data_IF_877724450251
#
_entry.id   IF_877724450251
#
_cell.length_a   1.000
_cell.length_b   1.000
_cell.length_c   1.000
_cell.angle_alpha   90.00
_cell.angle_beta   90.00
_cell.angle_gamma   90.00
#
_symmetry.space_group_name_H-M   'P 1'
#
loop_
_entity.id
_entity.type
_entity.pdbx_description
1 polymer ?
#
# COMPACT_ATOMS: atom_id res chain seq x y z
N UNK A 1 12.10 -5.35 25.33
CA UNK A 1 10.69 -5.10 24.14
C UNK A 1 10.99 -4.16 23.30
N UNK A 2 11.02 -4.28 22.25
CA UNK A 2 10.82 -2.85 20.99
C UNK A 2 9.51 -2.16 20.73
N UNK A 3 10.14 -1.11 19.69
CA UNK A 3 8.67 -0.64 19.16
C UNK A 3 9.05 -0.08 17.70
N UNK A 4 7.91 -0.90 16.80
CA UNK A 4 7.69 -0.71 15.68
C UNK A 4 6.60 0.00 15.03
N UNK A 5 6.88 1.04 13.95
CA UNK A 5 6.01 1.85 12.82
C UNK A 5 5.97 1.64 11.96
N UNK A 6 4.37 1.10 11.09
CA UNK A 6 4.00 1.07 10.04
C UNK A 6 3.36 2.24 9.59
N UNK A 7 3.11 2.77 8.38
CA UNK A 7 2.32 3.55 7.67
C UNK A 7 1.29 2.66 6.65
N UNK A 8 0.33 3.23 6.95
CA UNK A 8 -0.58 3.14 5.60
C UNK A 8 -0.80 4.64 4.15
N UNK A 9 -1.41 4.10 2.84
CA UNK A 9 -1.25 5.47 2.71
C UNK A 9 -2.93 5.73 2.59
N UNK A 10 -3.60 6.80 2.07
CA UNK A 10 -4.67 6.93 1.61
C UNK A 10 -5.22 6.26 0.70
N UNK A 11 -6.59 6.03 1.00
CA UNK A 11 -7.83 5.73 -0.38
C UNK A 11 -8.41 6.63 -0.62
N UNK A 12 -8.56 6.48 -2.34
CA UNK A 12 -9.04 7.51 -2.95
C UNK A 12 -9.81 6.73 -3.32
N UNK A 13 -11.02 7.96 -3.88
CA UNK A 13 -12.72 7.76 -4.60
C UNK A 13 -12.24 7.74 -6.11
N UNK A 14 -12.71 6.12 -6.63
CA UNK A 14 -11.99 5.67 -8.06
C UNK A 14 -12.97 6.78 -9.18
N UNK A 15 -14.10 7.74 -9.08
CA UNK A 15 -14.88 8.44 -9.73
C UNK A 15 -13.66 9.49 -9.90
N UNK A 16 -13.00 10.05 -8.95
CA UNK A 16 -12.66 10.86 -8.81
C UNK A 16 -10.82 11.38 -9.42
N UNK A 17 -10.85 9.95 -10.24
CA UNK A 17 -9.54 9.49 -10.27
C UNK A 17 -9.37 9.67 -12.05
N UNK A 18 -8.53 10.92 -12.71
CA UNK A 18 -8.35 10.37 -13.58
C UNK A 18 -7.69 9.34 -14.59
N UNK A 19 -8.08 8.47 -14.72
CA UNK A 19 -6.98 7.46 -15.17
C UNK A 19 -6.69 7.69 -16.84
N UNK A 20 -7.22 8.15 -17.81
CA UNK A 20 -6.96 8.73 -18.69
C UNK A 20 -5.19 9.23 -18.89
N UNK A 21 -4.97 9.68 -17.60
CA UNK A 21 -3.82 10.76 -17.52
C UNK A 21 -2.28 9.63 -16.55
N UNK A 22 -3.18 8.54 -16.55
CA UNK A 22 -2.34 7.10 -15.60
C UNK A 22 -2.27 5.98 -16.75
N UNK A 23 -1.01 5.25 -16.60
CA UNK A 23 -0.65 4.49 -17.79
C UNK A 23 -1.29 3.09 -16.72
N UNK A 24 -1.76 2.26 -17.89
CA UNK A 24 -2.21 1.13 -17.11
C UNK A 24 -1.33 -0.23 -17.28
N UNK A 25 -1.61 -0.75 -16.24
CA UNK A 25 -0.83 -2.30 -15.81
C UNK A 25 -1.97 -3.12 -15.39
N UNK A 26 -1.52 -4.19 -16.89
CA UNK A 26 -2.32 -5.33 -17.03
C UNK A 26 -1.83 -6.12 -16.33
N UNK A 27 -2.28 -7.54 -15.61
CA UNK A 27 -1.51 -8.65 -15.05
C UNK A 27 -1.61 -9.81 -16.66
N UNK A 28 -0.55 -10.88 -16.32
CA UNK A 28 -0.51 -11.99 -17.37
C UNK A 28 -1.33 -12.41 -17.52
N UNK A 29 -1.16 -13.13 -19.10
CA UNK A 29 -2.11 -14.09 -19.80
C UNK A 29 -0.96 -15.12 -20.30
N UNK A 30 -1.51 -16.51 -19.69
CA UNK A 30 -2.78 -16.75 -18.60
C UNK A 30 -2.08 -16.32 -16.83
N UNK A 31 -3.25 -15.96 -16.20
CA UNK A 31 -2.61 -15.54 -14.78
C UNK A 31 -2.04 -16.78 -14.22
N UNK A 32 -1.12 -16.26 -13.01
CA UNK A 32 -0.33 -17.36 -12.84
C UNK A 32 -1.19 -17.73 -11.38
N UNK A 33 -1.43 -19.27 -11.20
CA UNK A 33 -1.92 -19.82 -9.78
C UNK A 33 -0.94 -19.24 -8.78
N UNK A 34 -1.12 -19.33 -7.23
CA UNK A 34 -0.30 -19.16 -6.02
C UNK A 34 -0.08 -20.58 -5.95
N UNK A 35 -1.14 -21.66 -5.96
CA UNK A 35 -1.03 -23.14 -5.70
C UNK A 35 -0.51 -24.18 -6.66
N UNK A 36 0.60 -25.05 -6.10
CA UNK A 36 0.35 -26.34 -6.78
C UNK A 36 0.00 -27.40 -7.78
N UNK A 37 -1.48 -27.16 -7.36
CA UNK A 37 -2.66 -28.02 -6.85
C UNK A 37 -3.66 -26.95 -7.37
N UNK A 38 -3.81 -26.60 -8.53
CA UNK A 38 -5.52 -25.66 -8.96
C UNK A 38 -6.55 -26.48 -9.52
N UNK A 39 -6.01 -27.91 -9.72
CA UNK A 39 -7.33 -29.13 -10.32
C UNK A 39 -8.68 -28.85 -9.04
N UNK A 40 -7.84 -29.26 -7.57
CA UNK A 40 -8.61 -29.00 -6.49
C UNK A 40 -9.67 -28.01 -6.05
N UNK A 41 -9.42 -26.76 -6.76
CA UNK A 41 -10.12 -25.41 -6.80
C UNK A 41 -11.34 -25.88 -7.75
N UNK A 42 -11.32 -26.66 -8.76
CA UNK A 42 -12.13 -27.09 -9.61
C UNK A 42 -12.76 -27.53 -9.56
N UNK A 43 -12.20 -29.06 -7.86
CA UNK A 43 -13.24 -29.97 -7.88
C UNK A 43 -14.37 -29.78 -7.01
N UNK A 44 -14.03 -28.51 -6.58
CA UNK A 44 -15.53 -27.87 -5.15
C UNK A 44 -17.13 -27.66 -5.78
N UNK A 45 -17.44 -28.31 -5.37
CA UNK A 45 -19.22 -28.34 -5.64
C UNK A 45 -19.27 -27.34 -5.77
N UNK A 46 -19.77 -26.08 -7.09
CA UNK A 46 -20.69 -24.91 -7.19
C UNK A 46 -20.88 -23.85 -6.06
N UNK A 47 -20.48 -23.60 -4.72
CA UNK A 47 -21.35 -23.47 -3.42
C UNK A 47 -20.36 -23.29 -2.25
N UNK A 48 -19.13 -23.22 -2.23
CA UNK A 48 -18.78 -22.99 -0.95
C UNK A 48 -18.78 -21.00 -0.87
N UNK A 49 -19.57 -21.11 0.03
CA UNK A 49 -19.98 -19.73 0.43
C UNK A 49 -19.11 -18.63 0.88
N UNK A 50 -17.83 -19.09 0.78
CA UNK A 50 -16.50 -18.66 1.43
C UNK A 50 -15.85 -18.47 0.42
N UNK A 51 -15.39 -18.77 -0.58
CA UNK A 51 -14.68 -18.90 -1.76
C UNK A 51 -15.02 -17.92 -2.96
N UNK A 52 -14.38 -16.65 -2.79
CA UNK A 52 -14.92 -15.82 -4.04
C UNK A 52 -14.53 -15.94 -5.40
N UNK A 53 -13.23 -17.57 -5.60
CA UNK A 53 -12.68 -17.89 -6.40
C UNK A 53 -12.94 -18.99 -7.25
N UNK A 54 -13.31 -19.21 -8.53
CA UNK A 54 -13.57 -20.80 -9.09
C UNK A 54 -12.80 -21.02 -9.85
N UNK A 55 -12.68 -22.22 -10.82
CA UNK A 55 -12.29 -22.21 -12.15
C UNK A 55 -13.05 -22.65 -13.33
N UNK A 56 -13.35 -21.86 -14.75
CA UNK A 56 -14.16 -21.96 -15.09
C UNK A 56 -13.42 -22.33 -16.65
N UNK A 57 -13.42 -23.42 -17.60
CA UNK A 57 -13.19 -23.56 -18.51
C UNK A 57 -11.47 -24.04 -18.32
N UNK A 58 -11.15 -24.66 -17.50
CA UNK A 58 -9.71 -24.46 -17.18
C UNK A 58 -8.92 -23.61 -16.71
N UNK A 59 -9.68 -22.07 -16.04
CA UNK A 59 -8.83 -21.42 -16.02
C UNK A 59 -9.39 -20.80 -14.70
N UNK A 60 -8.28 -20.32 -13.96
CA UNK A 60 -8.71 -19.76 -12.31
C UNK A 60 -9.42 -18.15 -12.30
N UNK A 61 -11.09 -18.27 -12.28
CA UNK A 61 -12.08 -17.70 -12.95
C UNK A 61 -11.87 -16.32 -10.90
N UNK A 62 -10.79 -15.27 -11.40
CA UNK A 62 -11.04 -14.30 -10.86
C UNK A 62 -10.64 -13.06 -11.95
N UNK A 63 -11.88 -12.20 -11.89
CA UNK A 63 -12.05 -10.86 -12.65
C UNK A 63 -10.66 -10.07 -12.31
N UNK A 64 -9.51 -10.27 -13.68
CA UNK A 64 -8.11 -9.67 -13.24
C UNK A 64 -8.41 -7.68 -13.13
N UNK A 65 -8.50 -7.22 -12.47
CA UNK A 65 -8.71 -5.50 -12.59
C UNK A 65 -7.16 -4.96 -13.03
N UNK A 66 -7.05 -3.86 -13.64
CA UNK A 66 -6.07 -3.35 -13.80
C UNK A 66 -5.56 -2.68 -12.90
N UNK A 67 -4.08 -2.11 -12.77
CA UNK A 67 -3.51 -1.37 -11.86
C UNK A 67 -2.89 -0.13 -12.52
N UNK A 68 -3.28 0.78 -11.99
CA UNK A 68 -2.80 2.55 -13.01
C UNK A 68 -1.67 2.86 -11.95
N UNK A 69 -0.48 3.28 -13.05
CA UNK A 69 0.70 3.79 -12.28
C UNK A 69 0.65 5.41 -13.14
N UNK A 70 1.25 6.03 -11.72
CA UNK A 70 1.15 7.51 -11.85
C UNK A 70 2.69 7.63 -11.66
N UNK A 71 2.84 8.81 -11.03
CA UNK A 71 4.27 9.55 -10.42
C UNK A 71 4.30 10.28 -9.50
N UNK A 72 4.75 10.91 -8.18
CA UNK A 72 5.17 12.13 -8.04
C UNK A 72 6.22 13.06 -9.14
N UNK A 73 5.58 14.36 -8.77
CA UNK A 73 6.14 15.62 -9.33
C UNK A 73 7.49 16.49 -8.26
N UNK A 74 8.08 17.25 -8.55
CA UNK A 74 8.72 18.35 -7.84
C UNK A 74 8.31 18.52 -7.20
N UNK A 75 6.80 19.03 -7.65
CA UNK A 75 5.91 20.50 -6.70
C UNK A 75 5.27 19.18 -5.42
N UNK A 76 5.23 17.76 -5.76
CA UNK A 76 4.14 17.19 -4.70
C UNK A 76 5.87 16.84 -3.47
N UNK A 77 7.06 16.86 -4.22
CA UNK A 77 8.21 17.11 -2.79
C UNK A 77 8.21 18.16 -2.42
N UNK A 78 8.21 19.48 -3.03
CA UNK A 78 8.12 20.32 -2.28
C UNK A 78 7.17 20.75 -1.29
N UNK A 79 5.55 20.31 -1.26
CA UNK A 79 4.93 20.11 -0.58
C UNK A 79 5.49 19.54 0.72
N UNK A 80 5.82 18.35 0.84
CA UNK A 80 6.20 17.05 1.93
C UNK A 80 7.96 17.88 2.50
N UNK A 81 8.48 18.69 1.81
CA UNK A 81 9.22 19.12 1.95
C UNK A 81 9.20 20.59 3.07
N UNK A 82 8.21 21.87 2.52
CA UNK A 82 7.44 22.47 3.83
C UNK A 82 6.89 22.12 4.87
N UNK A 83 6.05 20.87 4.60
CA UNK A 83 5.73 20.35 5.65
C UNK A 83 6.23 19.26 6.75
N UNK A 84 7.67 18.69 6.76
CA UNK A 84 8.15 17.66 6.87
C UNK A 84 8.26 17.51 8.60
N UNK A 85 8.33 18.84 9.32
CA UNK A 85 7.68 19.53 10.51
C UNK A 85 6.52 19.34 11.26
N UNK A 86 5.80 18.97 10.63
CA UNK A 86 4.71 18.57 11.20
C UNK A 86 4.26 16.98 10.84
N UNK A 87 5.09 15.98 10.24
CA UNK A 87 5.35 14.74 10.33
C UNK A 87 5.20 14.17 12.20
N UNK A 88 4.70 13.13 12.38
CA UNK A 88 5.47 12.59 13.88
C UNK A 88 6.47 12.35 13.73
N UNK A 89 6.84 11.61 12.51
CA UNK A 89 8.35 11.04 12.47
C UNK A 89 9.44 11.86 12.73
N UNK A 90 9.54 13.05 12.26
CA UNK A 90 10.52 14.53 12.06
C UNK A 90 9.90 15.18 13.15
N UNK A 91 8.95 15.06 13.92
CA UNK A 91 8.87 16.39 15.42
C UNK A 91 8.78 15.67 16.41
N UNK A 92 9.95 14.08 16.13
CA UNK A 92 9.97 13.12 17.47
C UNK A 92 9.03 12.72 18.55
N UNK A 93 7.87 12.59 17.70
CA UNK A 93 6.66 12.01 18.23
C UNK A 93 6.72 10.59 18.30
N UNK A 94 6.88 9.81 17.39
CA UNK A 94 7.21 8.81 17.24
C UNK A 94 8.94 8.16 17.73
N UNK A 95 8.59 7.42 18.56
CA UNK A 95 10.23 6.90 18.89
C UNK A 95 10.58 5.46 18.22
N UNK A 96 9.61 4.51 17.61
CA UNK A 96 9.68 3.27 17.08
C UNK A 96 10.41 3.43 15.58
N UNK A 97 10.92 2.08 15.34
CA UNK A 97 11.96 2.37 13.94
C UNK A 97 11.19 2.08 13.07
N UNK A 98 10.93 2.41 12.08
CA UNK A 98 10.29 2.55 10.90
C UNK A 98 11.26 1.35 9.98
N UNK A 99 10.32 0.45 9.26
CA UNK A 99 10.56 -0.52 8.29
C UNK A 99 11.93 0.19 6.99
N UNK A 100 12.74 -0.41 7.14
CA UNK A 100 14.37 0.22 6.79
C UNK A 100 14.04 0.09 4.81
N UNK A 101 13.04 -0.47 4.60
CA UNK A 101 12.84 -1.10 2.87
C UNK A 101 11.77 -0.39 2.18
N UNK A 102 11.03 -0.18 3.32
CA UNK A 102 9.16 0.71 2.92
C UNK A 102 9.03 2.20 3.69
N UNK A 103 9.78 3.18 3.17
CA UNK A 103 9.64 4.33 3.95
C UNK A 103 8.06 4.76 3.64
N UNK A 104 7.44 6.02 4.31
CA UNK A 104 6.90 6.55 4.19
C UNK A 104 7.13 7.78 2.82
N UNK A 105 5.79 8.44 2.59
CA UNK A 105 6.77 9.63 1.24
C UNK A 105 7.48 10.56 1.57
N UNK A 106 6.98 10.62 3.01
CA UNK A 106 8.44 11.74 4.00
C UNK A 106 9.52 11.72 3.90
N UNK A 107 9.73 10.37 4.51
CA UNK A 107 11.28 9.57 4.14
C UNK A 107 11.94 9.42 3.25
N UNK A 108 10.73 9.11 2.08
CA UNK A 108 11.42 8.81 0.74
C UNK A 108 12.06 10.25 0.15
N UNK A 109 11.45 11.21 0.22
CA UNK A 109 11.74 12.48 -0.49
C UNK A 109 13.21 13.04 0.30
N UNK A 110 13.30 12.46 1.64
CA UNK A 110 14.49 13.42 2.67
C UNK A 110 15.89 12.33 2.03
N UNK A 111 15.82 10.60 1.92
CA UNK A 111 16.98 10.00 1.88
C UNK A 111 17.01 10.32 0.56
N UNK A 112 16.08 10.42 -0.39
CA UNK A 112 16.03 9.97 -1.67
C UNK A 112 15.96 11.80 -2.71
N UNK A 113 16.47 12.49 -2.38
CA UNK A 113 16.19 13.59 -2.36
C UNK A 113 16.74 14.17 -4.28
N UNK A 114 17.53 13.33 -4.47
CA UNK A 114 18.11 13.42 -5.71
C UNK A 114 17.20 13.05 -6.89
N UNK A 115 15.91 12.07 -6.61
CA UNK A 115 15.33 11.87 -7.48
C UNK A 115 14.19 12.25 -7.85
N UNK A 116 13.90 12.93 -9.22
CA UNK A 116 12.68 13.97 -9.78
C UNK A 116 11.72 13.28 -9.31
N UNK A 117 11.16 12.40 -9.51
CA UNK A 117 9.58 11.23 -9.49
C UNK A 117 9.96 10.15 -7.97
N UNK A 118 8.96 9.85 -7.41
CA UNK A 118 8.88 8.47 -7.42
C UNK A 118 7.43 8.13 -7.87
N UNK A 119 7.37 6.41 -8.19
CA UNK A 119 6.25 6.04 -8.93
C UNK A 119 5.03 5.09 -7.77
N UNK A 120 4.19 5.66 -8.66
CA UNK A 120 2.73 5.24 -7.61
C UNK A 120 1.83 4.54 -8.51
N UNK A 121 1.31 3.07 -7.30
CA UNK A 121 0.28 2.56 -8.03
C UNK A 121 -0.95 2.89 -7.71
N UNK A 122 -1.89 2.74 -8.35
CA UNK A 122 -3.25 2.74 -7.84
C UNK A 122 -3.96 1.67 -8.32
N UNK A 123 -4.20 0.73 -6.98
CA UNK A 123 -4.19 -0.44 -7.02
C UNK A 123 -5.96 -0.47 -6.44
N UNK A 124 -6.77 -1.37 -7.76
CA UNK A 124 -8.32 -1.26 -7.09
C UNK A 124 -8.64 -2.43 -5.76
N UNK A 125 -8.83 -1.66 -4.50
CA UNK A 125 -9.22 -2.94 -3.01
C UNK A 125 -10.01 -4.08 -3.73
N UNK A 126 -10.81 -3.98 -4.34
CA UNK A 126 -11.71 -4.94 -4.60
C UNK A 126 -13.14 -4.76 -6.00
N UNK A 127 -13.32 -5.47 -6.45
CA UNK A 127 -14.30 -5.82 -7.75
C UNK A 127 -15.90 -4.58 -7.22
N UNK A 128 -16.07 -4.72 -5.78
CA UNK A 128 -17.17 -4.35 -5.27
C UNK A 128 -16.97 -2.69 -4.43
N UNK A 129 -16.08 -2.37 -4.85
CA UNK A 129 -15.66 -1.11 -4.09
C UNK A 129 -14.73 -0.19 -5.01
N UNK A 130 -15.31 1.04 -4.90
CA UNK A 130 -15.01 2.43 -5.31
C UNK A 130 -13.42 2.88 -4.90
N UNK A 131 -12.93 1.44 -3.76
CA UNK A 131 -11.91 2.59 -3.04
C UNK A 131 -10.13 1.94 -3.82
N UNK A 132 -9.78 2.94 -4.16
CA UNK A 132 -8.64 2.89 -4.60
C UNK A 132 -6.75 2.52 -3.74
N UNK A 133 -6.02 2.37 -3.56
CA UNK A 133 -4.99 2.10 -2.59
C UNK A 133 -3.90 2.68 -3.03
N UNK A 134 -3.02 3.59 -2.68
CA UNK A 134 -2.47 4.28 -3.59
C UNK A 134 -1.08 3.77 -2.85
N UNK A 135 -0.51 2.88 -3.79
CA UNK A 135 0.66 2.23 -3.13
C UNK A 135 1.81 3.17 -3.54
N UNK A 136 2.59 3.39 -2.74
CA UNK A 136 4.22 4.16 -2.37
C UNK A 136 3.98 5.30 -1.79
N UNK A 137 2.75 5.57 -1.65
CA UNK A 137 2.68 7.26 -0.46
C UNK A 137 2.57 7.23 0.65
N UNK A 138 2.55 5.80 1.60
CA UNK A 138 2.48 5.80 2.78
C UNK A 138 3.13 7.18 3.74
N UNK A 139 1.74 7.94 4.16
CA UNK A 139 2.50 8.62 5.56
C UNK A 139 1.66 9.07 6.50
N UNK A 140 2.46 9.74 7.55
CA UNK A 140 1.80 10.24 8.41
C UNK A 140 1.56 11.72 8.81
N UNK A 141 1.77 12.50 7.76
CA UNK A 141 1.45 14.01 7.47
C UNK A 141 0.00 14.32 7.87
N UNK A 142 -0.57 15.51 8.37
CA UNK A 142 -1.87 15.93 8.50
C UNK A 142 -2.49 16.27 7.21
N UNK A 143 -4.03 15.55 6.93
CA UNK A 143 -4.75 15.28 6.16
C UNK A 143 -5.18 16.63 4.93
N UNK A 144 -5.18 17.46 5.42
CA UNK A 144 -4.85 19.15 4.50
C UNK A 144 -3.33 19.04 3.64
N UNK A 145 -2.30 18.45 4.38
CA UNK A 145 -1.16 18.32 3.40
C UNK A 145 -1.42 16.95 2.60
N UNK A 146 -2.00 15.86 3.09
CA UNK A 146 -2.15 14.68 2.47
C UNK A 146 -3.07 14.92 0.90
N UNK A 147 -4.17 15.57 1.17
CA UNK A 147 -4.64 16.04 0.21
C UNK A 147 -4.11 17.45 -1.10
N UNK A 148 -3.22 17.98 -0.39
CA UNK A 148 -2.53 18.81 -1.70
C UNK A 148 -1.67 18.02 -2.17
N UNK A 149 -1.01 16.81 -1.46
CA UNK A 149 0.37 15.65 -1.71
C UNK A 149 -0.26 15.17 -2.86
N UNK A 150 -1.78 14.49 -2.55
CA UNK A 150 -2.90 13.95 -3.43
C UNK A 150 -3.26 14.61 -4.70
N UNK A 151 -3.44 15.78 -4.71
CA UNK A 151 -3.78 16.61 -6.00
C UNK A 151 -2.73 16.66 -6.96
N UNK A 152 -1.39 17.13 -6.16
CA UNK A 152 -0.19 17.76 -7.37
C UNK A 152 0.15 16.11 -8.15
N UNK A 153 -0.40 14.91 -7.65
CA UNK A 153 -0.03 14.15 -8.76
C UNK A 153 -1.04 14.30 -10.06
N UNK A 154 -0.24 13.75 -11.27
CA UNK A 154 -0.95 13.99 -12.52
C UNK A 154 -2.40 12.30 -12.39
N UNK A 155 -3.24 13.08 -12.86
CA UNK A 155 -4.52 11.96 -12.77
C UNK A 155 -5.13 12.24 -11.40
N UNK A 156 -4.48 12.97 -10.57
CA UNK A 156 -5.16 12.99 -8.91
C UNK A 156 -5.98 14.47 -8.61
N UNK A 157 -5.45 15.18 -9.48
CA UNK A 157 -5.81 16.50 -9.58
C UNK A 157 -7.54 17.06 -8.60
N UNK A 158 -8.25 16.44 -9.27
CA UNK A 158 -9.86 15.79 -8.07
C UNK A 158 -10.08 14.86 -7.56
N UNK A 159 -9.05 14.13 -6.93
CA UNK A 159 -8.94 13.07 -6.09
C UNK A 159 -9.09 13.45 -4.76
N UNK A 160 -10.69 12.40 -4.58
CA UNK A 160 -11.12 12.73 -2.72
C UNK A 160 -10.60 11.79 -2.19
N UNK A 161 -10.21 12.12 -1.18
CA UNK A 161 -9.62 10.82 0.07
C UNK A 161 -10.83 10.32 0.77
N UNK A 162 -11.23 9.00 0.30
CA UNK A 162 -12.34 8.09 1.55
C UNK A 162 -11.87 8.09 2.82
N UNK A 163 -10.24 7.48 2.43
CA UNK A 163 -9.28 7.21 4.18
C UNK A 163 -8.29 7.84 4.11
N UNK A 164 -7.70 8.93 5.08
CA UNK A 164 -6.94 9.33 5.22
C UNK A 164 -5.59 8.16 5.57
N UNK A 165 -4.02 8.74 5.12
CA UNK A 165 -3.11 7.58 5.23
C UNK A 165 -2.86 8.19 6.41
N UNK A 166 -2.26 7.14 7.41
CA UNK A 166 -1.71 6.95 8.59
C UNK A 166 -0.60 6.59 8.91
N UNK A 167 -0.40 6.46 9.89
CA UNK A 167 0.95 5.44 11.00
C UNK A 167 0.40 4.80 12.05
N UNK A 168 0.87 3.78 12.89
CA UNK A 168 0.49 3.16 14.30
C UNK A 168 2.04 2.40 14.62
N UNK A 169 2.03 3.24 15.53
CA UNK A 169 3.50 2.09 16.58
C UNK A 169 2.62 1.24 17.29
N UNK A 170 3.54 0.46 17.62
CA UNK A 170 2.97 -1.01 18.19
C UNK A 170 4.45 -1.34 19.32
N UNK A 171 4.00 -2.02 20.02
CA UNK A 171 4.97 -2.94 20.26
C UNK A 171 5.08 -4.28 20.12
N UNK A 172 6.44 -4.67 19.88
CA UNK A 172 7.17 -5.80 19.71
C UNK A 172 8.21 -6.89 20.50
N UNK A 173 8.10 -7.86 20.66
CA UNK A 173 8.99 -8.76 21.02
C UNK A 173 10.42 -9.46 19.88
N UNK A 174 11.67 -8.73 20.42
CA UNK A 174 12.87 -9.36 19.52
C UNK A 174 12.51 -10.51 19.03
N UNK A 175 12.10 -10.86 18.10
CA UNK A 175 12.15 -12.62 17.54
C UNK A 175 13.79 -13.61 17.94
N UNK A 176 14.00 -13.55 18.66
CA UNK A 176 14.90 -14.41 19.61
C UNK A 176 14.35 -15.98 20.26
N UNK A 177 13.24 -16.04 19.49
CA UNK A 177 12.54 -17.83 19.77
C UNK A 177 13.83 -18.70 18.82
N UNK A 178 13.28 -19.87 19.63
CA UNK A 178 13.68 -20.82 18.67
C UNK A 178 13.53 -20.94 17.25
N UNK A 179 13.97 -21.59 16.08
CA UNK A 179 13.33 -21.77 14.86
C UNK A 179 11.95 -22.58 14.78
N UNK A 180 11.71 -23.63 15.66
CA UNK A 180 10.10 -24.06 15.77
C UNK A 180 9.09 -22.83 16.62
N UNK A 181 9.23 -21.68 17.27
CA UNK A 181 8.81 -20.57 17.61
C UNK A 181 8.72 -20.73 19.01
N UNK A 182 9.36 -21.44 19.88
CA UNK A 182 8.99 -21.98 21.39
C UNK A 182 10.14 -21.16 21.77
N UNK A 183 9.76 -20.14 23.19
CA UNK A 183 10.82 -19.58 23.95
C UNK A 183 11.61 -20.45 24.52
N UNK A 184 13.43 -19.96 24.42
CA UNK A 184 14.12 -20.68 24.57
C UNK A 184 13.34 -20.67 26.17
N UNK A 185 13.53 -21.73 27.12
CA UNK A 185 13.75 -22.39 28.08
C UNK A 185 14.65 -21.51 28.99
N UNK A 186 14.25 -20.90 29.84
CA UNK A 186 15.39 -20.65 31.12
C UNK A 186 15.79 -21.46 31.95
N UNK A 187 16.25 -22.22 31.79
CA UNK A 187 17.18 -23.21 32.43
C UNK A 187 17.90 -22.13 33.76
N UNK A 188 16.97 -22.28 35.12
CA UNK A 188 17.09 -22.11 35.86
C UNK A 188 18.57 -22.55 36.60
#
# INVERSE_FOLDING_TARGET
MGRFKTGTPCRLNARSIDFSRCAIQIGDEPPPTFTFDPEEIASGQGREIFTLNSIRAGKFHVEQLPCWITATTTATHDIVRANLHRSPLYAGRIKGTGPRYCPSIEDKVVKFSTRAAHQIFLEPEGCHTSEYYVNGISTSLPYDVQLQLIQSIPGLEQAEIMRPGYAVEYDYFPPTLRPSFFLPWKQS
#
